data_IF_364190102159
#
_entry.id   IF_364190102159
#
_cell.length_a   1.000
_cell.length_b   1.000
_cell.length_c   1.000
_cell.angle_alpha   90.00
_cell.angle_beta   90.00
_cell.angle_gamma   90.00
#
_symmetry.space_group_name_H-M   'P 1'
#
loop_
_entity.id
_entity.type
_entity.pdbx_description
1 polymer ?
#
# COMPACT_ATOMS: atom_id res chain seq x y z
N UNK A 1 0.85 -8.23 15.25
CA UNK A 1 1.52 -8.10 16.23
C UNK A 1 1.39 -6.72 15.70
N UNK A 2 1.23 -5.50 16.73
CA UNK A 2 1.35 -4.31 16.89
C UNK A 2 2.07 -3.51 17.48
N UNK A 3 2.44 -2.56 16.84
CA UNK A 3 3.18 -1.82 18.15
C UNK A 3 3.69 -0.11 17.82
N UNK A 4 3.87 0.68 18.44
CA UNK A 4 3.37 2.23 18.05
C UNK A 4 4.05 2.64 16.82
N UNK A 5 4.82 1.81 16.59
CA UNK A 5 5.77 1.87 14.99
C UNK A 5 5.41 0.71 14.08
N UNK A 6 4.61 -0.21 13.73
CA UNK A 6 4.60 -0.72 13.14
C UNK A 6 3.50 -2.16 13.71
N UNK A 7 3.09 -2.62 12.43
CA UNK A 7 2.66 -3.61 12.54
C UNK A 7 2.41 -4.98 11.35
N UNK A 8 3.04 -6.07 11.80
CA UNK A 8 3.30 -6.99 11.70
C UNK A 8 2.09 -8.10 11.23
N UNK A 9 1.31 -8.22 10.26
CA UNK A 9 0.41 -9.07 9.48
C UNK A 9 1.28 -10.70 9.74
N UNK A 10 0.09 -11.59 10.22
CA UNK A 10 0.97 -12.84 9.90
C UNK A 10 -0.08 -13.60 9.18
N UNK A 11 0.60 -14.29 8.10
CA UNK A 11 0.23 -15.08 6.97
C UNK A 11 0.76 -16.58 7.06
N UNK A 12 0.17 -17.36 6.32
CA UNK A 12 -1.43 -17.39 6.13
C UNK A 12 -2.61 -17.25 7.31
N UNK A 13 -3.41 -16.14 7.25
CA UNK A 13 -4.82 -15.96 8.33
C UNK A 13 -5.51 -17.56 8.69
N UNK A 14 -5.26 -17.93 9.57
CA UNK A 14 -5.90 -18.98 10.04
C UNK A 14 -7.54 -19.22 10.23
N UNK A 15 -7.89 -17.49 9.98
CA UNK A 15 -9.48 -17.25 10.06
C UNK A 15 -10.07 -16.98 8.53
N UNK A 16 -9.20 -16.88 7.75
CA UNK A 16 -9.35 -16.51 5.89
C UNK A 16 -10.67 -17.22 5.25
N UNK A 17 -10.91 -18.18 5.53
CA UNK A 17 -11.66 -19.29 4.71
C UNK A 17 -13.22 -19.12 5.39
N UNK A 18 -13.16 -18.92 6.90
CA UNK A 18 -14.37 -18.60 7.76
C UNK A 18 -14.88 -17.23 7.27
N UNK A 19 -14.29 -16.32 7.15
CA UNK A 19 -14.56 -15.20 7.08
C UNK A 19 -15.12 -15.40 5.56
N UNK A 20 -14.32 -15.31 5.13
CA UNK A 20 -14.66 -15.91 3.45
C UNK A 20 -16.26 -16.67 3.44
N UNK A 21 -16.27 -17.31 3.75
CA UNK A 21 -17.55 -18.14 3.92
C UNK A 21 -18.44 -17.16 4.51
N UNK A 22 -18.57 -16.35 5.75
CA UNK A 22 -19.98 -16.03 6.35
C UNK A 22 -19.75 -14.32 5.09
N UNK A 23 -18.76 -13.88 4.61
CA UNK A 23 -18.58 -12.89 3.09
C UNK A 23 -19.92 -13.47 2.35
N UNK A 24 -19.42 -14.32 1.85
CA UNK A 24 -19.96 -14.90 0.91
C UNK A 24 -21.55 -15.12 0.94
N UNK A 25 -22.19 -15.88 2.29
CA UNK A 25 -23.14 -15.98 2.86
C UNK A 25 -23.96 -14.63 2.59
N UNK A 26 -23.25 -13.25 2.93
CA UNK A 26 -23.66 -11.83 2.58
C UNK A 26 -24.01 -11.41 1.35
N UNK A 27 -23.29 -12.05 0.53
CA UNK A 27 -22.95 -11.26 -1.10
C UNK A 27 -21.63 -10.52 -0.97
N UNK A 28 -20.89 -10.21 0.12
CA UNK A 28 -19.68 -9.33 0.57
C UNK A 28 -18.50 -10.05 0.01
N UNK A 29 -17.57 -9.33 -0.43
CA UNK A 29 -16.39 -9.81 -0.52
C UNK A 29 -15.33 -8.62 -0.46
N UNK A 30 -14.08 -9.33 0.41
CA UNK A 30 -13.03 -8.46 0.28
C UNK A 30 -12.69 -7.83 -0.38
N UNK A 31 -12.97 -6.01 -0.48
CA UNK A 31 -12.14 -5.14 -1.33
C UNK A 31 -11.37 -4.09 -1.45
N UNK A 32 -10.55 -4.63 -0.03
CA UNK A 32 -9.42 -3.85 0.32
C UNK A 32 -8.58 -4.02 2.07
N UNK A 33 -7.97 -3.01 1.95
CA UNK A 33 -7.36 -3.35 3.22
C UNK A 33 -7.15 -1.61 4.01
N UNK A 34 -7.13 -1.61 5.03
CA UNK A 34 -6.82 -0.39 6.25
C UNK A 34 -5.86 -0.35 7.03
N UNK A 35 -4.92 0.14 6.82
CA UNK A 35 -4.04 0.80 8.27
C UNK A 35 -4.01 1.98 8.80
N UNK A 36 -3.70 2.05 10.18
CA UNK A 36 -3.54 3.87 11.19
C UNK A 36 -2.03 4.00 11.15
N UNK A 37 -1.77 5.36 10.85
CA UNK A 37 -0.74 6.20 11.42
C UNK A 37 -0.60 7.49 11.95
N UNK A 38 -1.62 6.99 12.94
CA UNK A 38 -2.13 8.39 13.98
C UNK A 38 -0.68 8.51 15.25
N UNK A 39 -0.18 9.61 15.27
CA UNK A 39 0.77 9.97 16.44
C UNK A 39 -0.42 10.85 17.28
N UNK A 40 -0.50 10.84 18.24
CA UNK A 40 -1.17 12.21 19.31
C UNK A 40 -0.64 13.46 19.29
N UNK A 41 -0.81 14.73 19.44
CA UNK A 41 -0.29 15.78 19.19
C UNK A 41 -0.77 16.00 20.85
N UNK A 42 0.43 16.49 21.30
CA UNK A 42 0.68 16.44 23.08
C UNK A 42 0.32 17.61 23.40
N UNK A 43 0.46 18.52 22.55
CA UNK A 43 -0.67 20.32 22.54
C UNK A 43 -1.58 20.29 22.77
N UNK A 44 -2.47 19.83 21.50
CA UNK A 44 -3.87 19.87 21.30
C UNK A 44 -4.38 18.22 21.62
N UNK A 45 -5.02 18.27 22.88
CA UNK A 45 -6.34 17.05 23.12
C UNK A 45 -7.03 16.56 21.77
N UNK A 46 -7.09 15.76 21.58
CA UNK A 46 -8.25 14.80 20.45
C UNK A 46 -7.24 15.27 18.63
N UNK A 47 -6.45 15.77 18.34
CA UNK A 47 -5.45 16.05 17.41
C UNK A 47 -4.36 15.03 17.04
N UNK A 48 -4.19 14.61 16.27
CA UNK A 48 -2.79 14.10 15.37
C UNK A 48 -2.26 14.66 14.93
N UNK A 49 -0.99 14.08 15.01
CA UNK A 49 0.42 14.96 13.98
C UNK A 49 0.88 14.45 12.56
N UNK A 50 0.64 15.54 12.05
CA UNK A 50 0.77 15.47 10.13
C UNK A 50 2.20 14.74 9.58
N UNK A 51 2.23 13.56 9.19
CA UNK A 51 3.54 12.95 8.60
C UNK A 51 3.48 12.49 7.30
N UNK A 52 2.51 12.59 6.48
CA UNK A 52 2.08 12.68 4.92
C UNK A 52 2.18 13.54 4.10
N UNK A 53 1.89 13.41 2.77
CA UNK A 53 1.51 14.23 1.56
C UNK A 53 2.19 15.75 1.83
N UNK A 54 3.73 16.28 2.84
CA UNK A 54 4.29 17.46 2.79
C UNK A 54 5.19 16.89 1.62
N UNK A 55 5.91 17.80 0.91
CA UNK A 55 6.81 18.24 -0.12
C UNK A 55 8.40 17.80 0.49
N UNK A 56 8.20 17.31 1.65
CA UNK A 56 9.17 16.75 2.29
C UNK A 56 9.55 15.34 2.85
N UNK A 57 7.94 14.81 2.49
CA UNK A 57 7.79 13.50 3.11
C UNK A 57 7.02 12.79 1.78
N UNK A 58 5.89 11.50 2.35
CA UNK A 58 5.51 10.46 1.39
C UNK A 58 4.40 10.11 1.28
N UNK A 59 3.44 10.31 0.58
CA UNK A 59 1.90 9.60 1.10
C UNK A 59 2.12 8.21 1.29
N UNK A 60 2.67 6.94 0.67
CA UNK A 60 2.51 5.98 1.17
C UNK A 60 4.20 5.23 0.91
N UNK A 61 4.88 4.80 1.90
CA UNK A 61 5.97 3.96 2.16
C UNK A 61 6.38 3.26 0.65
N UNK A 62 7.78 2.84 0.17
CA UNK A 62 7.86 2.12 -0.56
C UNK A 62 7.46 0.21 -0.22
N UNK A 63 7.56 0.52 1.26
CA UNK A 63 7.30 -0.76 1.77
C UNK A 63 5.56 -0.98 2.13
N UNK A 64 4.62 -0.09 2.36
CA UNK A 64 3.63 0.27 2.04
C UNK A 64 2.97 -0.21 0.37
N UNK A 65 3.32 0.90 -0.06
CA UNK A 65 3.49 0.16 -1.93
C UNK A 65 3.82 -1.01 -2.20
N UNK A 66 4.81 -2.02 -1.85
CA UNK A 66 4.55 -3.22 -1.82
C UNK A 66 3.75 -3.89 -0.86
N UNK A 67 3.25 -4.05 -0.25
CA UNK A 67 1.88 -4.34 0.73
C UNK A 67 0.70 -4.22 -0.10
N UNK A 68 0.81 -3.11 -0.85
CA UNK A 68 -0.46 -2.79 -2.00
C UNK A 68 -0.83 -3.39 -2.93
N UNK A 69 0.58 -4.09 -3.66
CA UNK A 69 0.94 -5.04 -4.78
C UNK A 69 0.59 -5.85 -4.50
N UNK A 70 1.29 -6.31 -3.32
CA UNK A 70 1.18 -7.71 -2.93
C UNK A 70 -0.47 -8.20 -2.92
N UNK A 71 -1.08 -7.44 -1.96
CA UNK A 71 -2.68 -8.00 -1.73
C UNK A 71 -3.19 -7.49 -3.30
N UNK A 72 -3.10 -6.54 -4.51
CA UNK A 72 -3.38 -6.38 -5.59
C UNK A 72 -3.18 -7.54 -6.51
N UNK A 73 -2.70 -8.25 -6.09
CA UNK A 73 -1.81 -9.53 -6.82
C UNK A 73 -2.65 -10.80 -6.43
N UNK A 74 -3.00 -10.75 -5.45
CA UNK A 74 -4.07 -11.40 -4.65
C UNK A 74 -5.37 -11.72 -4.71
N UNK A 75 -5.77 -10.57 -4.97
CA UNK A 75 -7.18 -10.33 -5.53
C UNK A 75 -6.91 -9.52 -6.71
N UNK A 76 -6.42 -10.16 -8.08
CA UNK A 76 -6.57 -9.77 -9.94
C UNK A 76 -8.25 -9.39 -9.64
N UNK A 77 -8.25 -8.64 -10.93
CA UNK A 77 -9.65 -7.93 -11.34
C UNK A 77 -9.59 -9.10 -12.70
N UNK A 78 -10.79 -9.49 -12.75
CA UNK A 78 -11.68 -10.47 -13.96
C UNK A 78 -11.99 -9.53 -15.23
N UNK A 79 -11.50 -9.81 -16.30
CA UNK A 79 -11.38 -8.91 -17.43
C UNK A 79 -11.34 -9.46 -18.54
N UNK A 80 -12.68 -9.73 -19.39
CA UNK A 80 -12.68 -10.58 -20.56
C UNK A 80 -12.28 -9.88 -21.98
N UNK A 81 -11.07 -8.22 -21.66
CA UNK A 81 -10.49 -8.16 -23.19
C UNK A 81 -9.03 -8.25 -22.58
N UNK A 82 -8.59 -9.22 -21.38
CA UNK A 82 -7.82 -9.27 -21.11
C UNK A 82 -7.04 -11.05 -21.68
N UNK A 83 -5.57 -10.69 -22.60
CA UNK A 83 -5.56 -12.13 -23.26
C UNK A 83 -5.47 -13.26 -21.57
N UNK A 84 -5.12 -13.01 -20.28
CA UNK A 84 -4.82 -13.61 -19.05
C UNK A 84 -6.19 -13.87 -18.50
N UNK A 85 -7.26 -12.82 -18.98
CA UNK A 85 -8.41 -12.91 -18.17
C UNK A 85 -8.40 -11.93 -17.19
N UNK A 86 -7.27 -11.79 -16.98
CA UNK A 86 -7.64 -10.26 -15.60
C UNK A 86 -6.37 -9.39 -16.54
N UNK A 87 -7.18 -8.09 -15.17
CA UNK A 87 -6.18 -6.75 -15.49
C UNK A 87 -6.16 -6.45 -14.20
N UNK A 88 -5.42 -5.75 -13.90
CA UNK A 88 -5.01 -5.09 -12.62
C UNK A 88 -5.33 -6.01 -11.10
N UNK A 89 -5.82 -4.58 -10.32
CA UNK A 89 -6.82 -5.26 -9.27
C UNK A 89 -8.01 -3.95 -9.12
N UNK A 90 -8.99 -4.22 -8.44
CA UNK A 90 -9.68 -3.28 -7.39
C UNK A 90 -9.66 -3.42 -6.08
N UNK A 91 -8.45 -3.71 -5.34
CA UNK A 91 -8.37 -4.09 -4.18
C UNK A 91 -8.11 -2.78 -4.43
N UNK A 92 -8.47 -1.78 -2.66
CA UNK A 92 -8.21 -0.30 -2.63
C UNK A 92 -6.92 -0.83 -0.88
N UNK A 93 -6.40 0.45 -1.31
CA UNK A 93 -5.56 0.36 -0.07
C UNK A 93 -5.90 1.88 1.06
N UNK A 94 -6.40 1.80 2.19
CA UNK A 94 -6.56 3.26 2.66
C UNK A 94 -5.74 3.05 4.11
N UNK A 95 -5.44 4.27 4.14
CA UNK A 95 -4.47 4.62 5.43
C UNK A 95 -5.39 5.79 5.90
N UNK A 96 -5.03 5.63 7.34
CA UNK A 96 -6.12 6.79 8.66
C UNK A 96 -4.70 7.62 8.89
N UNK A 97 -5.07 8.74 8.58
CA UNK A 97 -4.16 9.52 9.20
C UNK A 97 -4.01 11.07 9.51
N UNK A 98 -3.40 12.21 9.91
CA UNK A 98 -3.77 13.42 10.19
C UNK A 98 -3.51 14.27 8.91
N UNK A 99 -4.52 15.16 8.75
CA UNK A 99 -5.45 15.58 7.81
C UNK A 99 -3.92 17.01 7.41
N UNK A 100 -3.96 16.98 6.10
CA UNK A 100 -2.87 17.78 5.84
C UNK A 100 -3.21 19.65 5.00
N UNK A 101 -4.62 19.24 4.61
CA UNK A 101 -4.98 20.15 3.83
C UNK A 101 -6.19 20.73 4.65
N UNK A 102 -6.49 21.70 5.65
CA UNK A 102 -7.74 22.91 6.08
C UNK A 102 -7.07 23.37 6.84
N UNK A 103 -7.60 24.47 7.19
CA UNK A 103 -7.57 25.25 8.41
C UNK A 103 -8.18 24.56 9.78
N UNK A 104 -8.27 23.18 9.53
CA UNK A 104 -8.16 22.30 11.05
C UNK A 104 -7.39 21.18 10.98
N UNK A 105 -6.32 21.15 11.41
CA UNK A 105 -4.85 20.61 10.86
C UNK A 105 -5.08 19.71 12.62
N UNK A 106 -4.68 18.44 12.37
CA UNK A 106 -4.24 17.53 12.76
C UNK A 106 -6.10 16.62 13.32
N UNK A 107 -6.90 16.96 12.42
CA UNK A 107 -7.70 15.99 12.64
C UNK A 107 -7.45 14.14 12.01
N UNK A 108 -8.42 13.72 12.23
CA UNK A 108 -8.30 12.46 11.35
C UNK A 108 -8.84 12.48 10.35
N UNK A 109 -8.07 11.76 9.14
CA UNK A 109 -8.40 11.40 7.98
C UNK A 109 -8.07 10.70 7.28
N UNK A 110 -8.94 10.19 5.93
CA UNK A 110 -8.97 8.59 5.32
C UNK A 110 -8.13 9.04 3.71
N UNK A 111 -7.29 8.13 4.14
CA UNK A 111 -6.74 8.64 2.14
C UNK A 111 -6.62 7.31 1.62
N UNK A 112 -7.00 6.79 0.12
CA UNK A 112 -7.44 5.85 -0.47
C UNK A 112 -6.05 5.93 -1.86
N UNK A 113 -5.82 4.41 -2.12
CA UNK A 113 -4.40 4.19 -2.60
C UNK A 113 -5.10 3.13 -3.74
N UNK A 114 -4.52 2.87 -4.51
CA UNK A 114 -4.22 1.73 -5.77
C UNK A 114 -2.98 1.71 -6.42
N UNK A 115 -1.80 0.90 -6.36
CA UNK A 115 -0.68 1.02 -6.83
C UNK A 115 -0.80 0.40 -8.73
N UNK A 116 -0.14 0.92 -9.27
CA UNK A 116 0.01 0.53 -10.73
C UNK A 116 0.44 -0.88 -10.97
N UNK A 117 -0.61 -0.91 -12.28
CA UNK A 117 -0.20 -2.47 -12.54
C UNK A 117 1.30 -2.83 -13.18
N UNK A 118 2.53 -1.83 -12.96
CA UNK A 118 3.97 -1.58 -13.22
C UNK A 118 4.41 -2.17 -11.75
N UNK A 119 3.87 -1.50 -10.74
CA UNK A 119 4.01 -1.86 -9.05
C UNK A 119 3.90 -3.17 -8.94
N UNK A 120 2.39 -3.73 -9.23
CA UNK A 120 2.31 -5.06 -9.04
C UNK A 120 2.98 -6.17 -9.81
N UNK A 121 3.60 -5.97 -11.17
CA UNK A 121 4.69 -6.38 -11.93
C UNK A 121 5.60 -6.99 -11.00
N UNK A 122 6.42 -6.13 -11.18
CA UNK A 122 7.77 -5.56 -10.17
C UNK A 122 8.03 -6.07 -8.80
N UNK A 123 6.25 -6.25 -7.96
CA UNK A 123 6.24 -7.01 -6.97
C UNK A 123 5.87 -8.15 -7.03
N UNK A 124 5.62 -8.63 -8.07
CA UNK A 124 5.12 -10.12 -8.69
C UNK A 124 6.60 -10.98 -8.81
N UNK A 125 7.58 -10.21 -9.56
CA UNK A 125 8.47 -10.56 -9.91
C UNK A 125 9.72 -10.40 -8.78
N UNK A 126 9.59 -10.26 -7.93
CA UNK A 126 10.24 -10.03 -6.47
C UNK A 126 11.48 -9.04 -6.90
N UNK A 127 11.13 -8.05 -7.75
CA UNK A 127 12.85 -7.25 -8.19
C UNK A 127 12.56 -5.82 -7.34
N UNK A 128 11.90 -5.66 -6.76
CA UNK A 128 11.51 -3.76 -5.87
C UNK A 128 11.46 -4.32 -4.23
N UNK A 129 12.45 -4.09 -3.74
CA UNK A 129 12.17 -3.56 -1.96
C UNK A 129 12.05 -2.66 -1.36
N UNK A 130 11.84 -2.56 -0.37
CA UNK A 130 11.54 -1.30 0.54
C UNK A 130 13.35 -0.45 0.35
N UNK A 131 13.29 0.52 1.07
CA UNK A 131 14.96 1.23 1.50
C UNK A 131 15.04 1.88 2.84
N UNK A 132 15.91 1.44 3.22
CA UNK A 132 15.73 1.23 4.71
C UNK A 132 15.96 2.79 5.56
N UNK A 133 16.91 4.11 4.92
CA UNK A 133 16.87 5.20 5.12
C UNK A 133 16.27 6.43 4.55
N UNK A 134 15.46 5.76 3.09
CA UNK A 134 14.75 6.17 2.65
C UNK A 134 13.37 5.71 2.26
N UNK A 135 12.21 5.92 3.06
CA UNK A 135 11.11 5.38 3.42
C UNK A 135 10.39 5.45 2.18
N UNK A 136 10.32 6.84 1.05
CA UNK A 136 9.51 7.18 -0.15
C UNK A 136 10.21 6.75 -1.25
N UNK A 137 11.90 5.72 -1.23
CA UNK A 137 12.42 5.37 -2.22
C UNK A 137 11.93 3.53 -2.34
N UNK A 138 11.59 3.41 -3.34
CA UNK A 138 12.18 1.95 -3.99
C UNK A 138 13.35 1.32 -3.96
N UNK A 139 13.98 0.37 -3.73
CA UNK A 139 15.14 -0.14 -4.71
C UNK A 139 15.22 -1.07 -5.50
N UNK A 140 15.87 -0.84 -6.68
CA UNK A 140 15.29 -2.16 -7.84
C UNK A 140 17.08 -3.13 -7.36
N UNK A 141 16.35 -4.43 -7.22
CA UNK A 141 17.45 -5.60 -6.56
C UNK A 141 18.49 -5.64 -8.26
N UNK A 142 19.79 -5.46 -7.52
CA UNK A 142 20.50 -6.28 -8.88
C UNK A 142 20.43 -7.17 -9.38
N UNK A 143 20.80 -8.18 -10.67
CA UNK A 143 20.41 -9.30 -11.02
C UNK A 143 21.82 -10.22 -10.55
N UNK A 144 21.15 -11.03 -9.73
CA UNK A 144 21.77 -12.76 -9.63
C UNK A 144 21.86 -14.00 -9.93
N UNK A 145 22.38 -14.78 -10.16
CA UNK A 145 22.48 -16.16 -10.29
C UNK A 145 21.08 -16.58 -10.42
N UNK A 146 20.23 -16.21 -10.03
CA UNK A 146 18.55 -17.37 -9.94
C UNK A 146 18.18 -16.49 -10.16
N UNK A 147 18.00 -15.11 -10.68
CA UNK A 147 17.15 -13.85 -10.99
C UNK A 147 17.55 -12.72 -11.84
N UNK A 148 17.02 -12.73 -13.16
CA UNK A 148 17.47 -11.53 -13.76
C UNK A 148 16.69 -10.25 -13.30
N UNK A 149 17.24 -9.57 -13.36
CA UNK A 149 16.68 -8.22 -13.54
C UNK A 149 17.06 -7.10 -14.45
N UNK A 150 16.14 -6.75 -15.02
CA UNK A 150 16.49 -5.34 -16.15
C UNK A 150 16.49 -4.22 -15.52
N UNK A 151 17.13 -3.24 -16.67
CA UNK A 151 17.30 -1.67 -16.20
C UNK A 151 15.89 -1.36 -16.05
N UNK A 152 15.48 -0.31 -15.13
CA UNK A 152 14.57 0.17 -15.56
C UNK A 152 14.53 1.42 -14.93
N UNK A 153 13.67 2.34 -15.86
CA UNK A 153 13.99 3.92 -15.99
C UNK A 153 12.63 4.11 -15.40
N UNK A 154 12.45 4.78 -14.71
CA UNK A 154 11.15 6.01 -14.36
C UNK A 154 10.80 7.33 -15.50
N UNK A 155 9.79 7.81 -15.84
CA UNK A 155 9.54 9.02 -16.18
C UNK A 155 9.31 9.93 -15.62
N UNK A 156 9.69 11.08 -14.90
CA UNK A 156 10.08 11.93 -14.13
C UNK A 156 9.03 13.52 -14.69
N UNK A 157 8.07 13.74 -14.46
CA UNK A 157 7.09 15.25 -14.70
C UNK A 157 7.86 16.70 -14.29
N UNK A 158 8.19 17.20 -15.29
CA UNK A 158 9.22 18.73 -15.17
C UNK A 158 8.67 19.47 -14.56
N UNK A 159 6.98 18.90 -14.36
CA UNK A 159 6.38 20.29 -13.28
C UNK A 159 6.48 19.89 -11.79
N UNK A 160 7.13 20.94 -11.48
CA UNK A 160 7.67 21.06 -9.66
C UNK A 160 7.55 22.16 -9.58
#
# INVERSE_FOLDING_TARGET
ETSRDSVKLIFPDPHAALVDDVFGRLNMRRIGWIFTDLLPDETKSGNVLHHRGNTNSYFLSAQECIMAAWFQNNYPNVCKYSPDKFLGSKFVTVVVTGMYLCDSNGQIHFEGYQVSNQCMALVKSKCLVPTYDASELGYIKETSQEQYVPDVYYKVSEDM
#
